data_IF_427238967147
#
_entry.id   IF_427238967147
#
_cell.length_a   1.000
_cell.length_b   1.000
_cell.length_c   1.000
_cell.angle_alpha   90.00
_cell.angle_beta   90.00
_cell.angle_gamma   90.00
#
_symmetry.space_group_name_H-M   'P 1'
#
loop_
_entity.id
_entity.type
_entity.pdbx_description
1 polymer ?
#
# COMPACT_ATOMS: atom_id res chain seq x y z
N UNK A 1 12.56 -9.11 -67.67
CA UNK A 1 11.38 -9.53 -66.68
C UNK A 1 11.31 -10.85 -65.89
N UNK A 2 11.80 -11.19 -64.74
CA UNK A 2 11.61 -12.04 -63.71
C UNK A 2 11.42 -10.96 -62.28
N UNK A 3 10.13 -11.16 -61.82
CA UNK A 3 9.91 -10.55 -60.53
C UNK A 3 10.49 -11.90 -59.82
N UNK A 4 11.56 -11.93 -58.95
CA UNK A 4 11.21 -12.11 -57.85
C UNK A 4 11.09 -11.89 -56.16
N UNK A 5 9.86 -11.60 -56.41
CA UNK A 5 9.50 -11.42 -55.00
C UNK A 5 9.89 -11.89 -53.72
N UNK A 6 10.40 -10.76 -52.81
CA UNK A 6 10.84 -11.29 -51.19
C UNK A 6 10.39 -12.43 -50.43
N UNK A 7 10.97 -13.09 -50.50
CA UNK A 7 10.12 -14.32 -50.17
C UNK A 7 9.48 -13.91 -48.01
N UNK A 8 8.36 -13.74 -48.13
CA UNK A 8 7.51 -12.95 -47.37
C UNK A 8 7.59 -14.40 -46.17
N UNK A 9 8.01 -15.49 -46.18
CA UNK A 9 7.48 -16.51 -45.35
C UNK A 9 8.67 -16.43 -44.50
N UNK A 10 9.52 -16.01 -44.58
CA UNK A 10 11.14 -15.76 -43.24
C UNK A 10 10.74 -14.65 -42.03
N UNK A 11 10.52 -13.97 -42.98
CA UNK A 11 10.36 -12.49 -41.91
C UNK A 11 8.84 -12.96 -40.97
N UNK A 12 7.68 -13.65 -41.42
CA UNK A 12 6.63 -14.13 -41.01
C UNK A 12 6.92 -15.11 -40.04
N UNK A 13 7.86 -16.17 -40.24
CA UNK A 13 8.15 -17.06 -39.28
C UNK A 13 9.06 -16.39 -38.14
N UNK A 14 9.82 -15.48 -38.13
CA UNK A 14 10.65 -14.68 -37.28
C UNK A 14 9.82 -13.66 -36.21
N UNK A 15 8.80 -13.06 -37.01
CA UNK A 15 7.90 -12.36 -36.46
C UNK A 15 6.97 -13.46 -35.31
N UNK A 16 6.52 -14.63 -35.74
CA UNK A 16 5.26 -15.19 -34.96
C UNK A 16 6.41 -15.79 -34.16
N UNK A 17 7.58 -16.37 -33.87
CA UNK A 17 8.20 -16.53 -33.20
C UNK A 17 8.62 -15.73 -31.75
N UNK A 18 9.18 -14.74 -32.87
CA UNK A 18 9.29 -13.37 -31.90
C UNK A 18 8.36 -12.88 -31.19
N UNK A 19 7.22 -13.34 -31.37
CA UNK A 19 5.88 -12.77 -30.52
C UNK A 19 5.59 -14.03 -29.54
N UNK A 20 5.72 -15.50 -30.05
CA UNK A 20 5.59 -16.79 -29.00
C UNK A 20 6.33 -16.05 -28.20
N UNK A 21 7.68 -15.47 -28.16
CA UNK A 21 8.78 -16.09 -27.00
C UNK A 21 8.04 -14.39 -26.15
N UNK A 22 8.02 -13.43 -26.59
CA UNK A 22 7.57 -12.45 -25.64
C UNK A 22 6.27 -12.64 -24.89
N UNK A 23 5.17 -13.09 -25.62
CA UNK A 23 3.77 -13.68 -24.93
C UNK A 23 4.65 -14.71 -23.84
N UNK A 24 5.42 -15.81 -24.16
CA UNK A 24 6.02 -16.37 -22.91
C UNK A 24 6.55 -16.14 -21.61
N UNK A 25 7.55 -15.10 -22.36
CA UNK A 25 8.35 -14.04 -21.07
C UNK A 25 7.36 -13.20 -20.49
N UNK A 26 6.72 -12.31 -21.26
CA UNK A 26 6.01 -11.49 -20.22
C UNK A 26 4.70 -12.35 -19.52
N UNK A 27 4.02 -13.11 -20.03
CA UNK A 27 3.00 -13.98 -18.78
C UNK A 27 3.88 -15.19 -17.87
N UNK A 28 5.53 -14.88 -17.52
CA UNK A 28 6.38 -15.92 -16.99
C UNK A 28 5.93 -14.86 -15.60
N UNK A 29 5.60 -16.17 -14.23
CA UNK A 29 5.54 -15.81 -13.12
C UNK A 29 7.09 -14.61 -12.81
N UNK A 30 8.21 -15.27 -12.79
CA UNK A 30 9.29 -14.20 -12.94
C UNK A 30 9.70 -13.19 -13.61
N UNK A 31 8.77 -12.49 -13.91
CA UNK A 31 8.75 -11.36 -14.89
C UNK A 31 7.48 -10.86 -14.55
N UNK A 32 7.22 -10.79 -13.49
CA UNK A 32 5.29 -10.28 -12.97
C UNK A 32 6.05 -8.70 -12.46
N UNK A 33 7.19 -8.34 -11.79
CA UNK A 33 7.89 -7.31 -11.70
C UNK A 33 8.19 -6.34 -12.52
N UNK A 34 8.22 -6.81 -14.04
CA UNK A 34 8.12 -6.29 -15.40
C UNK A 34 6.44 -5.34 -15.44
N UNK A 35 5.36 -6.04 -14.69
CA UNK A 35 4.20 -5.53 -14.98
C UNK A 35 3.64 -4.44 -13.98
N UNK A 36 4.20 -4.97 -13.20
CA UNK A 36 4.05 -3.75 -11.46
C UNK A 36 5.09 -4.56 -11.15
N UNK A 37 6.05 -3.43 -10.69
CA UNK A 37 7.01 -3.88 -9.64
C UNK A 37 6.55 -4.08 -8.42
N UNK A 38 6.89 -5.17 -8.26
CA UNK A 38 5.67 -5.66 -6.45
C UNK A 38 6.80 -5.35 -5.37
N UNK A 39 6.25 -4.78 -4.79
CA UNK A 39 7.05 -4.65 -3.07
C UNK A 39 7.70 -3.67 -2.99
N UNK A 40 7.24 -2.51 -1.86
CA UNK A 40 8.48 -1.94 -1.40
C UNK A 40 9.87 -2.51 -1.00
N UNK A 41 10.71 -1.43 -1.10
CA UNK A 41 12.58 -1.74 -1.31
C UNK A 41 13.13 -2.79 0.12
N UNK A 42 11.95 -2.73 1.30
CA UNK A 42 12.82 -3.15 2.43
C UNK A 42 11.95 -4.48 3.07
N UNK A 43 10.21 -4.21 2.66
CA UNK A 43 9.32 -5.10 3.14
C UNK A 43 8.75 -6.07 2.78
N UNK A 44 8.91 -5.67 1.09
CA UNK A 44 7.79 -6.47 0.59
C UNK A 44 8.86 -6.89 -0.94
N UNK A 45 9.83 -6.93 -0.69
CA UNK A 45 10.84 -6.99 -2.49
C UNK A 45 10.89 -8.57 -2.43
N UNK A 46 10.57 -8.57 -3.67
CA UNK A 46 10.17 -10.23 -4.65
C UNK A 46 8.82 -11.28 -4.05
N UNK A 47 8.09 -10.56 -3.79
CA UNK A 47 6.62 -11.26 -3.85
C UNK A 47 6.07 -11.06 -4.99
N UNK A 48 5.28 -12.22 -5.17
CA UNK A 48 4.80 -12.67 -6.27
C UNK A 48 3.28 -11.64 -5.93
N UNK A 49 2.68 -10.98 -6.98
CA UNK A 49 1.44 -10.60 -7.08
C UNK A 49 0.46 -11.74 -6.61
N UNK A 50 0.07 -12.69 -6.21
CA UNK A 50 -0.98 -13.96 -6.07
C UNK A 50 -0.69 -14.00 -4.88
N UNK A 51 0.78 -13.60 -3.72
CA UNK A 51 0.62 -13.37 -2.17
C UNK A 51 -0.16 -12.40 -1.81
N UNK A 52 -0.87 -11.15 -2.25
CA UNK A 52 -1.16 -10.48 -2.10
C UNK A 52 -2.84 -10.77 -2.83
N UNK A 53 -2.68 -10.54 -4.30
CA UNK A 53 -4.23 -10.79 -4.92
C UNK A 53 -4.99 -12.18 -4.48
N UNK A 54 -6.11 -12.01 -4.45
CA UNK A 54 -6.74 -13.04 -4.50
C UNK A 54 -7.51 -13.31 -6.11
N UNK A 55 -7.61 -14.56 -6.17
CA UNK A 55 -8.65 -14.66 -7.60
C UNK A 55 -9.95 -14.12 -7.36
N UNK A 56 -10.30 -13.45 -8.43
CA UNK A 56 -11.66 -12.84 -8.37
C UNK A 56 -13.20 -13.53 -8.59
N UNK A 57 -13.75 -13.87 -8.31
CA UNK A 57 -14.63 -14.65 -8.19
C UNK A 57 -15.63 -14.78 -9.67
N UNK A 58 -15.69 -16.07 -9.72
CA UNK A 58 -16.47 -16.29 -11.09
C UNK A 58 -15.78 -16.56 -12.40
N UNK A 59 -15.80 -16.80 -13.43
CA UNK A 59 -15.08 -17.35 -14.28
C UNK A 59 -14.69 -16.02 -15.33
N UNK A 60 -13.63 -15.98 -16.15
CA UNK A 60 -13.51 -15.05 -17.03
C UNK A 60 -14.32 -14.41 -18.05
N UNK A 61 -15.04 -15.35 -18.49
CA UNK A 61 -16.29 -15.05 -19.45
C UNK A 61 -17.66 -14.51 -18.54
N UNK A 62 -17.76 -14.72 -17.01
CA UNK A 62 -18.85 -14.24 -16.02
C UNK A 62 -18.46 -12.63 -15.93
N UNK A 63 -16.95 -12.52 -15.58
CA UNK A 63 -16.10 -11.06 -15.13
C UNK A 63 -16.37 -10.62 -16.67
N UNK A 64 -15.84 -10.84 -17.46
CA UNK A 64 -16.45 -9.94 -18.70
C UNK A 64 -17.76 -9.68 -18.48
N UNK A 65 -18.73 -10.31 -19.12
CA UNK A 65 -20.74 -10.54 -19.27
C UNK A 65 -20.45 -9.01 -17.73
N UNK A 66 -20.33 -9.17 -16.73
CA UNK A 66 -20.75 -8.49 -15.97
C UNK A 66 -20.17 -6.78 -16.00
N UNK A 67 -18.52 -6.80 -16.52
CA UNK A 67 -17.86 -5.60 -16.69
C UNK A 67 -19.44 -4.88 -17.84
N UNK A 68 -19.21 -5.64 -19.03
CA UNK A 68 -20.05 -5.29 -20.28
C UNK A 68 -21.89 -5.11 -19.67
N UNK A 69 -21.86 -5.42 -18.91
CA UNK A 69 -23.49 -5.14 -18.33
C UNK A 69 -23.44 -3.83 -17.73
N UNK A 70 -22.31 -3.87 -16.74
CA UNK A 70 -22.24 -2.40 -15.95
C UNK A 70 -21.80 -1.54 -16.96
N UNK A 71 -21.58 -1.94 -18.08
CA UNK A 71 -20.95 -0.38 -19.10
C UNK A 71 -22.12 -0.08 -19.71
N UNK A 72 -23.16 -1.19 -20.24
CA UNK A 72 -24.50 -0.60 -20.89
C UNK A 72 -25.23 -0.37 -19.47
N UNK A 73 -25.53 -0.26 -18.75
CA UNK A 73 -26.18 0.31 -17.24
C UNK A 73 -26.70 -0.66 -16.92
N UNK A 74 -27.02 -1.79 -17.36
CA UNK A 74 -27.72 -2.97 -16.80
C UNK A 74 -26.98 -3.68 -15.54
N UNK A 75 -26.62 -3.28 -15.22
CA UNK A 75 -25.55 -3.54 -13.51
C UNK A 75 -24.92 -2.02 -13.05
N UNK A 76 -25.80 -2.10 -11.61
CA UNK A 76 -25.19 -0.64 -10.76
C UNK A 76 -23.42 -1.00 -10.79
N UNK A 77 -23.00 -2.22 -10.46
CA UNK A 77 -21.50 -1.93 -10.55
C UNK A 77 -20.94 -3.25 -11.59
N UNK A 78 -19.58 -3.45 -11.86
CA UNK A 78 -18.85 -3.94 -12.28
C UNK A 78 -18.54 -5.46 -11.46
N UNK A 79 -17.38 -6.01 -11.92
CA UNK A 79 -16.71 -7.22 -11.23
C UNK A 79 -15.43 -7.02 -11.67
N UNK A 80 -14.67 -7.42 -10.39
CA UNK A 80 -12.95 -7.32 -10.50
C UNK A 80 -12.89 -8.56 -11.68
N UNK A 81 -11.43 -8.49 -12.23
CA UNK A 81 -11.24 -8.94 -13.55
C UNK A 81 -10.02 -9.87 -13.42
N UNK A 82 -9.46 -11.22 -13.36
CA UNK A 82 -8.69 -12.08 -12.91
C UNK A 82 -8.44 -11.82 -11.36
N UNK A 83 -8.21 -11.06 -10.63
CA UNK A 83 -8.04 -10.88 -9.34
C UNK A 83 -8.70 -9.88 -8.83
N UNK A 84 -9.57 -9.88 -7.38
CA UNK A 84 -9.86 -8.91 -6.52
C UNK A 84 -8.40 -7.61 -6.31
N UNK A 85 -9.27 -6.66 -5.90
CA UNK A 85 -8.54 -5.52 -5.72
C UNK A 85 -8.33 -6.05 -3.86
N UNK A 86 -6.91 -5.61 -3.62
CA UNK A 86 -6.50 -5.63 -2.37
C UNK A 86 -7.23 -4.42 -1.22
N UNK A 87 -7.42 -5.46 -0.36
CA UNK A 87 -7.91 -4.74 0.92
C UNK A 87 -7.37 -4.75 2.41
N UNK A 88 -7.95 -4.22 3.07
CA UNK A 88 -7.52 -4.60 4.33
C UNK A 88 -7.41 -5.71 5.01
N UNK A 89 -8.16 -6.65 5.36
CA UNK A 89 -8.06 -7.78 5.74
C UNK A 89 -6.86 -8.70 4.77
N UNK A 90 -7.01 -8.12 3.72
CA UNK A 90 -5.65 -9.52 2.95
C UNK A 90 -4.19 -8.97 3.54
N UNK A 91 -3.78 -7.37 3.94
CA UNK A 91 -2.57 -7.45 4.63
C UNK A 91 -2.57 -7.58 6.33
N UNK A 92 -4.00 -8.19 7.04
CA UNK A 92 -4.21 -8.22 8.67
C UNK A 92 -4.02 -9.79 7.87
N UNK A 93 -3.98 -10.61 7.56
CA UNK A 93 -3.69 -11.81 6.92
C UNK A 93 -2.29 -12.33 7.34
N UNK A 94 -1.19 -11.52 7.46
CA UNK A 94 0.00 -11.24 7.88
C UNK A 94 0.52 -10.68 8.99
N UNK A 95 -0.57 -9.50 8.59
CA UNK A 95 0.20 -8.24 9.58
C UNK A 95 -0.77 -8.48 10.76
N UNK A 96 -0.97 -9.18 11.61
CA UNK A 96 -1.75 -9.36 13.12
C UNK A 96 -0.93 -8.26 13.71
N UNK A 97 -2.21 -6.84 14.02
CA UNK A 97 -1.50 -5.83 15.01
C UNK A 97 -2.49 -5.49 15.96
N UNK A 98 -2.95 -6.27 17.19
CA UNK A 98 -3.83 -6.25 18.40
C UNK A 98 -3.01 -5.28 19.28
N UNK A 99 -2.41 -4.89 18.83
CA UNK A 99 -2.07 -3.07 19.78
C UNK A 99 -2.06 -1.89 18.76
N UNK A 100 -2.23 -2.00 17.59
CA UNK A 100 -2.44 -1.32 16.59
C UNK A 100 -2.82 0.33 17.14
N UNK A 101 -2.67 1.28 17.63
CA UNK A 101 -2.47 2.71 18.20
C UNK A 101 -3.89 3.42 17.31
N UNK A 102 -3.94 3.31 15.94
CA UNK A 102 -4.80 3.08 14.63
C UNK A 102 -5.33 2.37 14.29
N UNK A 103 -6.16 1.64 14.47
CA UNK A 103 -7.02 0.00 14.15
C UNK A 103 -7.58 0.99 13.56
N UNK A 104 -8.15 0.27 12.33
CA UNK A 104 -8.95 0.38 11.22
C UNK A 104 -10.37 0.48 11.55
N UNK A 105 -10.78 -0.50 12.24
CA UNK A 105 -12.16 -0.59 12.76
C UNK A 105 -12.23 1.02 13.48
N UNK A 106 -11.31 1.75 14.27
CA UNK A 106 -11.80 2.85 14.94
C UNK A 106 -12.01 4.06 13.98
N UNK A 107 -11.19 3.87 12.62
CA UNK A 107 -11.09 4.75 11.85
C UNK A 107 -12.65 4.61 10.64
N UNK A 108 -13.14 3.48 10.51
CA UNK A 108 -14.77 3.51 9.84
C UNK A 108 -15.31 4.15 10.66
N UNK A 109 -15.39 4.25 12.13
CA UNK A 109 -16.65 4.87 13.34
C UNK A 109 -15.55 6.75 13.20
N UNK A 110 -14.81 7.24 12.69
CA UNK A 110 -14.47 8.05 12.38
C UNK A 110 -16.11 9.39 12.38
N UNK A 111 -15.38 10.44 13.50
CA UNK A 111 -16.74 11.67 12.75
C UNK A 111 -15.88 12.37 12.33
N UNK A 112 -14.91 12.02 11.03
CA UNK A 112 -14.20 12.90 9.87
C UNK A 112 -14.61 11.75 8.84
N UNK A 113 -16.00 11.34 8.52
CA UNK A 113 -16.58 11.11 7.22
C UNK A 113 -15.60 11.16 5.87
N UNK A 114 -15.41 12.58 5.58
CA UNK A 114 -15.02 13.66 4.20
C UNK A 114 -13.25 13.06 4.42
N UNK A 115 -12.83 12.95 5.41
CA UNK A 115 -11.36 12.22 5.23
C UNK A 115 -11.38 10.95 5.23
N UNK A 116 -11.87 9.94 5.50
CA UNK A 116 -12.25 8.50 5.27
C UNK A 116 -12.49 8.66 3.78
N UNK A 117 -13.53 9.18 3.06
CA UNK A 117 -14.03 8.93 1.92
C UNK A 117 -12.85 9.41 1.09
N UNK A 118 -12.51 10.69 1.14
CA UNK A 118 -11.49 10.97 0.52
C UNK A 118 -10.15 10.79 0.44
N UNK A 119 -9.70 10.28 1.83
CA UNK A 119 -8.11 9.75 1.46
C UNK A 119 -8.03 8.02 1.89
N UNK A 120 -9.63 7.71 2.07
CA UNK A 120 -9.02 6.02 3.17
C UNK A 120 -8.32 5.38 3.57
N UNK A 121 -8.39 6.56 5.06
CA UNK A 121 -7.68 6.39 5.90
C UNK A 121 -7.92 5.23 6.93
N UNK A 122 -9.10 4.69 6.42
CA UNK A 122 -9.51 3.27 6.92
C UNK A 122 -8.95 2.09 6.34
N UNK A 123 -8.34 2.01 5.18
CA UNK A 123 -7.85 0.76 4.61
C UNK A 123 -5.96 1.22 4.58
N UNK A 124 -5.71 0.19 4.92
CA UNK A 124 -3.94 0.09 4.65
C UNK A 124 -4.16 0.39 3.35
N UNK A 125 -4.40 0.50 2.13
CA UNK A 125 -3.28 0.63 1.13
C UNK A 125 -4.42 2.30 0.63
N UNK A 126 -4.95 2.77 1.72
CA UNK A 126 -5.14 4.49 1.24
C UNK A 126 -3.98 5.49 2.07
N UNK A 127 -3.16 4.41 2.95
CA UNK A 127 -2.08 5.35 3.72
C UNK A 127 -0.66 4.41 3.14
N UNK A 128 -0.40 3.51 2.44
CA UNK A 128 0.78 2.06 2.34
C UNK A 128 0.61 2.19 0.72
N UNK A 129 1.55 2.54 -0.35
CA UNK A 129 1.20 1.78 -1.60
C UNK A 129 2.40 0.52 -2.21
N UNK A 130 1.56 -0.26 -2.00
CA UNK A 130 3.09 -1.53 -2.11
C UNK A 130 3.53 -1.83 -3.71
N UNK A 131 2.61 -1.12 -4.54
CA UNK A 131 2.87 -0.72 -6.00
C UNK A 131 4.60 -0.04 -6.03
N UNK A 132 4.49 0.83 -5.10
CA UNK A 132 5.82 1.71 -5.39
C UNK A 132 6.69 1.52 -4.24
N UNK A 133 7.90 2.43 -4.29
CA UNK A 133 8.77 2.22 -3.42
C UNK A 133 8.28 3.13 -1.94
N UNK A 134 7.77 4.03 -2.07
CA UNK A 134 7.39 4.70 -0.90
C UNK A 134 6.66 3.75 0.24
N UNK A 135 6.98 3.93 1.59
CA UNK A 135 6.21 3.61 2.84
C UNK A 135 4.93 4.08 3.03
N UNK A 136 4.99 5.44 2.94
CA UNK A 136 3.37 6.19 3.00
C UNK A 136 3.31 7.03 1.96
N UNK A 137 2.74 7.28 1.37
CA UNK A 137 1.54 8.05 0.08
C UNK A 137 1.10 9.49 1.02
N UNK A 138 1.12 9.57 2.07
CA UNK A 138 0.52 10.96 2.71
C UNK A 138 1.63 11.43 3.49
N UNK A 139 1.60 13.03 3.70
CA UNK A 139 2.57 13.50 4.07
C UNK A 139 2.80 13.59 5.47
N UNK A 140 3.57 13.56 6.54
CA UNK A 140 3.93 13.75 8.04
C UNK A 140 2.78 14.59 8.76
N UNK A 141 2.21 15.81 8.05
CA UNK A 141 1.08 16.27 8.76
C UNK A 141 -0.16 15.94 8.64
N UNK A 142 -0.24 14.78 7.58
CA UNK A 142 -1.69 14.27 8.18
C UNK A 142 -2.24 14.31 9.43
N UNK A 143 -1.87 13.76 10.85
CA UNK A 143 -2.50 14.08 12.31
C UNK A 143 -3.22 15.56 12.06
N UNK A 144 -2.88 16.50 11.62
CA UNK A 144 -3.65 17.50 11.39
C UNK A 144 -5.02 17.78 11.19
N UNK A 145 -5.45 16.72 10.70
CA UNK A 145 -6.77 16.82 10.02
C UNK A 145 -7.73 15.73 11.54
N UNK A 146 -7.10 15.21 12.17
CA UNK A 146 -7.70 14.50 12.95
C UNK A 146 -7.76 14.85 14.40
N UNK A 147 -6.57 15.34 15.16
CA UNK A 147 -5.21 16.03 15.69
C UNK A 147 -5.36 17.27 16.61
N UNK A 148 -5.93 18.38 15.32
CA UNK A 148 -6.29 19.73 15.72
C UNK A 148 -6.39 19.97 16.78
N UNK A 149 -6.95 19.36 17.89
CA UNK A 149 -7.16 19.84 19.39
C UNK A 149 -6.65 19.24 20.49
N UNK A 150 -5.83 19.09 21.39
CA UNK A 150 -5.57 18.76 22.45
C UNK A 150 -6.80 18.41 23.77
N UNK A 151 -7.16 17.25 23.55
CA UNK A 151 -8.00 17.26 25.01
C UNK A 151 -7.55 17.15 26.60
N UNK A 152 -8.45 17.04 27.30
CA UNK A 152 -8.19 17.64 28.68
C UNK A 152 -7.27 16.60 29.34
N UNK A 153 -6.06 16.03 28.97
CA UNK A 153 -5.17 15.03 29.45
C UNK A 153 -4.16 15.83 30.01
N UNK A 154 -3.42 15.59 30.67
CA UNK A 154 -2.45 16.18 31.17
C UNK A 154 -1.05 15.95 30.19
N UNK A 155 -0.55 16.92 29.63
CA UNK A 155 0.64 16.97 28.62
C UNK A 155 1.81 16.99 29.40
N UNK A 156 2.24 16.00 29.08
CA UNK A 156 3.92 15.18 29.81
C UNK A 156 5.10 15.60 28.87
N UNK A 157 4.80 16.28 27.81
CA UNK A 157 5.96 16.28 26.90
C UNK A 157 6.11 18.05 27.04
N UNK A 158 7.67 18.59 25.95
CA UNK A 158 8.13 19.34 26.48
C UNK A 158 9.16 19.62 24.72
N UNK A 159 8.50 20.37 24.22
CA UNK A 159 7.58 21.67 24.39
C UNK A 159 5.60 20.28 23.93
N UNK A 160 4.84 21.31 24.73
CA UNK A 160 3.33 21.11 24.71
C UNK A 160 3.16 20.68 23.47
N UNK A 161 2.39 19.57 23.62
CA UNK A 161 1.26 19.19 22.41
C UNK A 161 0.21 20.66 21.59
N UNK A 162 0.03 21.42 23.07
CA UNK A 162 -1.20 22.46 22.94
C UNK A 162 0.03 23.95 21.97
N UNK A 163 1.01 23.64 22.19
CA UNK A 163 2.00 24.21 21.96
C UNK A 163 2.66 23.95 20.24
N UNK A 164 2.65 22.77 20.10
CA UNK A 164 3.11 22.27 18.75
C UNK A 164 1.89 22.41 17.82
N UNK A 165 0.80 22.01 18.40
CA UNK A 165 -0.62 22.53 17.24
C UNK A 165 -0.80 23.73 16.94
N UNK A 166 -0.70 24.91 17.74
CA UNK A 166 -0.85 26.02 17.93
C UNK A 166 0.45 26.53 16.81
N UNK A 167 1.72 25.87 17.01
CA UNK A 167 2.76 26.43 15.93
C UNK A 167 2.28 25.90 14.64
N UNK A 168 1.45 25.21 13.94
CA UNK A 168 1.05 23.84 13.22
C UNK A 168 2.37 23.31 12.69
N UNK A 169 3.24 22.74 14.00
CA UNK A 169 4.17 22.26 13.81
C UNK A 169 3.85 20.50 13.65
N UNK A 170 2.90 20.42 12.73
CA UNK A 170 2.59 18.76 12.47
C UNK A 170 4.10 17.87 11.97
N UNK A 171 4.82 18.43 11.09
CA UNK A 171 6.17 17.36 10.74
C UNK A 171 6.62 16.82 12.39
N UNK A 172 6.33 17.22 13.69
CA UNK A 172 6.97 16.66 14.77
C UNK A 172 6.39 15.43 15.67
N UNK A 173 4.81 15.29 14.93
CA UNK A 173 4.20 14.11 15.74
C UNK A 173 5.27 12.57 15.81
N UNK A 174 5.80 12.44 14.47
CA UNK A 174 6.32 11.20 14.37
C UNK A 174 7.61 11.24 14.64
N UNK A 175 8.12 12.15 14.69
CA UNK A 175 9.75 12.46 15.63
C UNK A 175 9.58 11.23 17.05
N UNK A 176 8.25 11.74 17.41
CA UNK A 176 8.19 11.05 19.14
C UNK A 176 6.89 10.21 18.92
N UNK A 177 6.31 10.13 18.03
CA UNK A 177 5.17 8.66 17.91
C UNK A 177 5.63 8.04 16.91
N UNK A 178 5.88 6.46 16.91
CA UNK A 178 5.19 5.64 16.39
C UNK A 178 4.47 5.31 15.78
N UNK A 179 2.88 5.43 14.34
CA UNK A 179 2.07 5.24 14.17
C UNK A 179 1.22 3.93 14.94
N UNK A 180 1.90 2.99 14.54
CA UNK A 180 0.95 1.89 15.14
C UNK A 180 1.30 1.19 16.10
N UNK A 181 2.62 1.78 16.58
CA UNK A 181 2.95 0.87 18.06
C UNK A 181 3.99 -0.39 18.00
N UNK A 182 4.29 -0.57 16.85
CA UNK A 182 4.48 -2.26 16.19
C UNK A 182 5.65 -2.32 16.65
N UNK A 183 6.95 -1.06 16.87
CA UNK A 183 8.61 -1.32 16.85
C UNK A 183 8.79 -1.35 18.47
N UNK A 184 7.89 -1.30 19.37
CA UNK A 184 8.00 -1.30 21.04
C UNK A 184 8.90 -0.22 21.69
N UNK A 185 8.48 0.70 20.53
CA UNK A 185 9.99 2.17 20.71
C UNK A 185 8.58 3.31 21.95
N UNK A 186 9.66 3.57 22.16
CA UNK A 186 9.49 4.30 23.53
C UNK A 186 9.55 5.64 23.11
N UNK A 187 8.37 6.49 23.47
CA UNK A 187 8.26 8.04 22.90
C UNK A 187 8.88 8.64 23.86
N UNK A 188 10.17 9.83 23.48
CA UNK A 188 10.68 10.61 24.42
C UNK A 188 9.57 11.45 24.72
N UNK A 189 9.95 11.92 26.18
CA UNK A 189 9.27 13.31 26.43
C UNK A 189 9.95 14.53 26.40
N UNK A 190 10.81 15.20 25.50
CA UNK A 190 11.75 15.62 24.68
C UNK A 190 11.69 15.89 23.22
N UNK A 191 11.17 17.08 22.79
CA UNK A 191 11.38 17.01 21.24
C UNK A 191 12.67 16.66 20.77
N UNK A 192 13.59 17.38 21.71
CA UNK A 192 15.18 17.25 21.35
C UNK A 192 15.79 16.25 21.61
N UNK A 193 15.00 14.70 22.59
CA UNK A 193 15.29 13.60 22.14
C UNK A 193 15.01 13.36 21.19
N UNK A 194 13.80 13.43 20.09
CA UNK A 194 12.96 13.03 19.29
C UNK A 194 14.16 12.28 18.07
N UNK A 195 13.47 11.66 17.00
CA UNK A 195 13.95 11.03 15.89
C UNK A 195 14.22 12.19 14.87
N UNK A 196 15.26 12.69 14.11
CA UNK A 196 14.99 13.81 13.65
C UNK A 196 14.08 13.72 12.19
N UNK A 197 13.54 14.93 11.98
CA UNK A 197 12.39 14.86 10.88
C UNK A 197 12.55 14.02 9.51
N UNK A 198 14.02 13.96 9.28
CA UNK A 198 14.76 14.00 7.74
C UNK A 198 14.80 12.43 8.33
N UNK A 199 15.26 11.98 9.35
CA UNK A 199 15.53 10.51 9.56
C UNK A 199 13.65 9.64 9.30
N UNK A 200 13.06 10.44 9.99
CA UNK A 200 11.64 9.41 9.67
C UNK A 200 11.20 9.99 8.32
N UNK A 201 11.22 11.10 7.50
CA UNK A 201 10.66 11.76 6.29
C UNK A 201 11.79 10.24 5.24
N UNK A 202 13.01 9.71 5.71
CA UNK A 202 13.57 9.17 4.53
C UNK A 202 12.80 7.66 4.62
N UNK A 203 12.13 7.36 5.96
CA UNK A 203 11.80 6.17 6.41
C UNK A 203 10.48 5.93 5.51
N UNK A 204 9.71 7.21 5.49
CA UNK A 204 8.30 7.63 5.29
C UNK A 204 7.97 7.21 3.35
N UNK A 205 9.62 7.77 2.54
CA UNK A 205 9.96 7.49 0.95
C UNK A 205 10.43 6.40 1.04
N UNK A 206 10.50 5.35 1.86
CA UNK A 206 10.84 4.24 1.86
C UNK A 206 12.80 3.97 1.37
N UNK A 207 13.13 5.12 1.39
CA UNK A 207 14.56 5.44 1.32
C UNK A 207 15.63 4.57 2.82
N UNK A 208 14.87 4.86 3.70
CA UNK A 208 15.50 4.19 4.95
C UNK A 208 15.06 2.78 5.64
N UNK A 209 15.64 1.95 6.26
CA UNK A 209 14.42 1.60 8.16
C UNK A 209 13.47 2.23 8.19
N UNK A 210 13.01 1.51 9.22
CA UNK A 210 12.64 2.08 10.25
C UNK A 210 12.85 2.50 11.76
N UNK A 211 13.12 4.06 11.82
CA UNK A 211 13.69 4.32 12.83
C UNK A 211 13.33 4.12 14.34
N UNK A 212 12.40 3.65 14.24
CA UNK A 212 11.39 3.19 15.97
C UNK A 212 11.91 1.47 16.34
N UNK A 213 13.61 1.29 15.90
CA UNK A 213 13.88 0.17 16.50
C UNK A 213 13.36 -0.88 15.38
N UNK A 214 13.55 -2.20 16.09
CA UNK A 214 13.98 -3.34 14.81
C UNK A 214 13.13 -4.27 15.34
N UNK A 215 12.19 -3.84 16.73
CA UNK A 215 11.61 -5.28 17.16
C UNK A 215 10.23 -5.42 16.20
N UNK A 216 10.21 -6.17 15.05
CA UNK A 216 8.81 -6.25 14.17
C UNK A 216 8.77 -8.02 14.66
N UNK A 217 7.09 -7.54 14.39
CA UNK A 217 6.09 -8.39 15.33
C UNK A 217 6.12 -9.42 14.17
N UNK A 218 6.13 -10.77 14.38
CA UNK A 218 6.06 -12.19 13.62
C UNK A 218 5.05 -12.30 12.79
N UNK A 219 5.49 -12.23 11.48
CA UNK A 219 4.26 -12.46 10.38
C UNK A 219 4.20 -13.66 9.61
N UNK A 220 3.65 -13.99 9.75
CA UNK A 220 3.40 -15.38 8.43
C UNK A 220 4.59 -15.50 7.24
N UNK A 221 4.92 -16.22 6.62
CA UNK A 221 5.55 -15.66 5.17
C UNK A 221 4.53 -15.87 4.01
N UNK A 222 3.25 -16.69 4.49
CA UNK A 222 2.12 -17.23 3.76
C UNK A 222 0.70 -16.24 4.34
N UNK A 223 0.49 -15.84 3.43
CA UNK A 223 -0.83 -15.56 3.80
C UNK A 223 -2.08 -16.31 4.62
N UNK A 224 -2.48 -16.62 5.21
CA UNK A 224 -3.61 -18.01 5.54
C UNK A 224 -4.65 -17.40 4.47
N UNK A 225 -4.78 -18.68 4.28
CA UNK A 225 -5.53 -18.56 2.59
C UNK A 225 -7.06 -18.63 2.84
N UNK A 226 -7.70 -17.49 2.74
CA UNK A 226 -9.22 -17.75 2.52
C UNK A 226 -9.30 -18.67 2.60
N UNK A 227 -10.85 -19.74 2.65
CA UNK A 227 -11.47 -20.97 2.36
C UNK A 227 -11.94 -20.29 1.00
#
# INVERSE_FOLDING_TARGET
MIQGGFPRTGPIRVGVLLTLILFVVINSPQQEQFLSPGGDREMHEGMACHQCHQTAPGSVRQQVQANVHHWLGLRESGAAFITEPVDSNDCQDCHEMPNNRHPEHRMVHSEYFDLRENLSQHECSGCHDHHSSINLVHSMNFCMHCHDVWGNKEDTITPKHTTLIAEERWETCLQCHEFHGSHGYKSPLLLSEAIPVEEVQMYLDGDAPAPYGNLLQPYPEERKSSP
#
